data_IF_422206846713
#
_entry.id   IF_422206846713
#
_cell.length_a   1.000
_cell.length_b   1.000
_cell.length_c   1.000
_cell.angle_alpha   90.00
_cell.angle_beta   90.00
_cell.angle_gamma   90.00
#
_symmetry.space_group_name_H-M   'P 1'
#
loop_
_entity.id
_entity.type
_entity.pdbx_description
1 polymer ?
#
# COMPACT_ATOMS: atom_id res chain seq x y z
N UNK A 1 4.75 45.14 -17.49
CA UNK A 1 5.38 46.28 -18.25
C UNK A 1 6.08 45.62 -19.43
N UNK A 2 6.71 45.71 -20.37
CA UNK A 2 7.28 45.21 -21.87
C UNK A 2 7.38 46.69 -21.91
N UNK A 3 8.64 47.50 -22.37
CA UNK A 3 9.11 48.62 -22.57
C UNK A 3 10.20 48.28 -24.14
N UNK A 4 9.77 48.15 -25.63
CA UNK A 4 10.25 47.81 -26.42
C UNK A 4 10.83 49.18 -27.37
N UNK A 5 11.94 49.59 -27.30
CA UNK A 5 12.40 50.03 -28.64
C UNK A 5 12.22 49.64 -29.86
N UNK A 6 11.84 50.18 -30.80
CA UNK A 6 12.08 49.67 -32.00
C UNK A 6 12.91 50.49 -32.90
N UNK A 7 13.80 50.73 -33.71
CA UNK A 7 14.11 51.09 -34.81
C UNK A 7 13.63 50.74 -35.87
N UNK A 8 12.87 51.37 -37.05
CA UNK A 8 12.87 50.46 -38.53
C UNK A 8 13.58 51.61 -39.09
N UNK A 9 14.14 51.26 -40.20
CA UNK A 9 15.13 51.54 -41.11
C UNK A 9 14.43 51.38 -42.26
N UNK A 10 14.22 51.91 -42.87
CA UNK A 10 13.09 51.45 -44.82
C UNK A 10 14.14 51.91 -45.63
N UNK A 11 14.87 51.40 -46.29
CA UNK A 11 15.96 52.02 -47.39
C UNK A 11 14.47 51.62 -48.77
N UNK A 12 14.24 52.76 -49.08
CA UNK A 12 13.02 52.84 -50.86
C UNK A 12 13.98 52.39 -51.54
N UNK A 13 14.40 51.36 -51.95
CA UNK A 13 15.07 51.41 -53.53
C UNK A 13 14.31 52.00 -55.15
N UNK A 14 13.11 53.27 -54.93
CA UNK A 14 12.72 53.20 -56.24
C UNK A 14 12.84 54.88 -56.12
N UNK A 15 13.39 55.13 -57.17
CA UNK A 15 14.35 56.52 -58.25
C UNK A 15 13.32 57.39 -58.15
N UNK A 16 12.75 57.85 -56.67
CA UNK A 16 12.43 59.57 -56.15
C UNK A 16 12.92 59.70 -54.95
N UNK A 17 13.84 61.18 -54.94
CA UNK A 17 14.61 61.18 -53.47
C UNK A 17 13.30 61.71 -52.89
N UNK A 18 12.98 60.74 -51.38
CA UNK A 18 12.70 60.92 -50.20
C UNK A 18 13.11 59.44 -49.14
N UNK A 19 14.18 60.14 -48.63
CA UNK A 19 15.32 59.66 -47.56
C UNK A 19 13.83 59.82 -46.05
N UNK A 20 13.16 58.67 -46.00
CA UNK A 20 12.46 58.45 -44.88
C UNK A 20 13.22 58.25 -43.79
N UNK A 21 13.45 58.59 -42.92
CA UNK A 21 13.75 58.44 -41.34
C UNK A 21 12.85 58.22 -40.42
N UNK A 22 12.38 57.07 -40.03
CA UNK A 22 11.09 57.35 -39.01
C UNK A 22 11.51 56.55 -37.96
N UNK A 23 11.82 57.34 -37.09
CA UNK A 23 11.85 56.63 -35.39
C UNK A 23 10.39 56.84 -35.03
N UNK A 24 10.67 55.27 -34.70
CA UNK A 24 9.06 54.97 -33.62
C UNK A 24 9.45 54.49 -32.31
N UNK A 25 8.99 55.54 -31.19
CA UNK A 25 9.51 55.39 -29.65
C UNK A 25 8.06 54.92 -30.05
N UNK A 26 8.20 53.41 -29.20
CA UNK A 26 6.60 52.86 -28.99
C UNK A 26 6.91 52.09 -27.70
N UNK A 27 6.17 53.22 -26.82
CA UNK A 27 6.24 52.50 -24.87
C UNK A 27 4.62 51.66 -25.18
N UNK A 28 4.85 50.25 -24.58
CA UNK A 28 3.61 49.40 -24.43
C UNK A 28 3.50 48.60 -23.29
N UNK A 29 2.22 49.71 -22.51
CA UNK A 29 1.99 49.25 -21.04
C UNK A 29 0.66 48.21 -21.17
N UNK A 30 1.15 47.23 -20.94
CA UNK A 30 0.07 46.03 -20.76
C UNK A 30 -0.25 45.76 -19.33
N UNK A 31 -1.28 46.45 -19.00
CA UNK A 31 -1.77 45.92 -17.20
C UNK A 31 -2.88 45.14 -17.88
N UNK A 32 -3.19 43.65 -16.98
CA UNK A 32 -3.99 42.84 -16.96
C UNK A 32 -5.33 43.53 -16.28
N UNK A 33 -6.46 44.02 -16.55
CA UNK A 33 -6.91 44.44 -15.81
C UNK A 33 -8.40 43.13 -15.93
N UNK A 34 -8.34 42.42 -15.03
CA UNK A 34 -9.10 40.97 -14.83
C UNK A 34 -10.48 41.48 -14.33
N UNK A 35 -11.30 41.70 -14.89
CA UNK A 35 -12.67 42.43 -14.29
C UNK A 35 -13.62 41.00 -14.17
N UNK A 36 -13.08 39.56 -14.82
CA UNK A 36 -14.20 38.82 -14.62
C UNK A 36 -13.76 37.53 -13.79
N UNK A 37 -13.08 38.09 -12.44
CA UNK A 37 -13.62 37.34 -11.41
C UNK A 37 -12.31 35.77 -10.90
N UNK A 38 -11.61 35.55 -12.66
CA UNK A 38 -10.75 34.05 -12.88
C UNK A 38 -9.85 34.03 -11.51
N UNK A 39 -9.17 35.20 -11.31
CA UNK A 39 -8.21 34.86 -9.80
C UNK A 39 -8.91 35.05 -8.67
N UNK A 40 -10.55 35.33 -8.50
CA UNK A 40 -10.90 35.19 -7.17
C UNK A 40 -11.27 33.52 -7.27
N UNK A 41 -11.34 32.85 -8.50
CA UNK A 41 -12.45 31.25 -8.55
C UNK A 41 -11.22 30.58 -8.81
N UNK A 42 -9.72 30.96 -9.35
CA UNK A 42 -8.75 30.17 -9.78
C UNK A 42 -8.20 29.77 -7.95
N UNK A 43 -8.01 31.22 -6.90
CA UNK A 43 -8.22 30.71 -5.57
C UNK A 43 -8.81 30.15 -4.95
N UNK A 44 -9.74 30.24 -4.76
CA UNK A 44 -10.94 29.38 -4.35
C UNK A 44 -10.86 28.70 -4.73
N UNK A 45 -10.67 27.49 -6.25
CA UNK A 45 -10.53 26.48 -6.58
C UNK A 45 -9.04 25.91 -5.95
N UNK A 46 -8.31 26.23 -5.83
CA UNK A 46 -7.23 25.92 -4.86
C UNK A 46 -7.27 25.91 -3.84
N UNK A 47 -7.98 26.58 -3.04
CA UNK A 47 -8.20 26.17 -1.42
C UNK A 47 -9.09 25.43 -1.36
N UNK A 48 -10.34 25.05 -2.26
CA UNK A 48 -10.79 23.64 -2.18
C UNK A 48 -10.14 22.42 -2.53
N UNK A 49 -9.15 22.62 -3.90
CA UNK A 49 -8.38 21.48 -3.93
C UNK A 49 -7.18 21.19 -2.63
N UNK A 50 -7.15 22.27 -1.91
CA UNK A 50 -5.98 22.04 -0.59
C UNK A 50 -6.86 20.81 0.71
N UNK A 51 -8.23 21.27 0.62
CA UNK A 51 -9.12 20.98 1.67
C UNK A 51 -9.60 19.44 1.13
N UNK A 52 -9.77 18.85 -0.01
CA UNK A 52 -9.66 18.01 -0.87
C UNK A 52 -8.39 17.21 -0.39
N UNK A 53 -7.20 17.08 -0.54
CA UNK A 53 -5.82 16.79 -0.23
C UNK A 53 -5.77 16.42 1.04
N UNK A 54 -6.39 17.66 2.40
CA UNK A 54 -6.63 16.83 3.80
C UNK A 54 -7.50 16.16 3.97
N UNK A 55 -8.27 16.18 3.57
CA UNK A 55 -8.68 15.09 3.43
C UNK A 55 -8.57 13.49 2.93
N UNK A 56 -7.88 13.51 2.07
CA UNK A 56 -7.40 12.30 1.90
C UNK A 56 -5.86 12.13 2.65
N UNK A 57 -5.12 12.90 2.72
CA UNK A 57 -4.45 12.41 3.96
C UNK A 57 -4.52 11.92 5.33
N UNK A 58 -5.83 12.45 5.88
CA UNK A 58 -6.58 12.31 6.91
C UNK A 58 -7.31 10.89 6.99
N UNK A 59 -7.98 10.22 5.55
CA UNK A 59 -8.58 9.34 5.48
C UNK A 59 -7.34 7.99 5.09
N UNK A 60 -6.29 8.37 4.48
CA UNK A 60 -4.79 7.53 4.61
C UNK A 60 -4.48 6.81 5.66
N UNK A 61 -4.74 8.04 6.60
CA UNK A 61 -3.97 7.82 8.25
C UNK A 61 -5.04 7.28 8.55
N UNK A 62 -6.12 7.49 8.63
CA UNK A 62 -7.23 6.52 9.24
C UNK A 62 -7.09 4.77 9.13
N UNK A 63 -6.90 4.99 7.45
CA UNK A 63 -6.66 2.83 6.45
C UNK A 63 -5.85 2.91 6.73
N UNK A 64 -5.01 3.47 7.42
CA UNK A 64 -3.41 3.06 7.80
C UNK A 64 -3.24 2.47 9.23
N UNK A 65 -4.05 3.04 10.42
CA UNK A 65 -3.94 2.36 11.47
C UNK A 65 -4.99 1.60 11.27
N UNK A 66 -5.89 1.55 10.96
CA UNK A 66 -6.92 -0.02 10.56
C UNK A 66 -6.44 -0.89 10.13
N UNK A 67 -5.65 -0.71 9.09
CA UNK A 67 -4.75 -1.86 8.85
C UNK A 67 -3.76 -2.72 9.06
N UNK A 68 -3.27 -1.49 10.26
CA UNK A 68 -1.92 -2.46 11.23
C UNK A 68 -2.76 -2.84 12.61
N UNK A 69 -3.92 -2.40 12.97
CA UNK A 69 -4.87 -2.63 14.02
C UNK A 69 -5.28 -4.24 13.38
N UNK A 70 -5.85 -4.39 12.42
CA UNK A 70 -6.52 -5.45 11.56
C UNK A 70 -4.94 -6.63 11.45
N UNK A 71 -3.81 -6.17 10.97
CA UNK A 71 -2.45 -7.11 10.91
C UNK A 71 -2.45 -7.68 12.27
N UNK A 72 -2.38 -7.08 13.29
CA UNK A 72 -2.20 -7.23 14.79
C UNK A 72 -3.04 -8.26 15.23
N UNK A 73 -3.96 -7.69 15.13
CA UNK A 73 -5.93 -8.68 15.44
C UNK A 73 -5.13 -10.68 14.92
N UNK A 74 -4.89 -10.08 13.28
CA UNK A 74 -4.78 -11.54 12.74
C UNK A 74 -3.07 -12.12 13.58
N UNK A 75 -2.44 -11.73 13.45
CA UNK A 75 -1.13 -11.98 14.33
C UNK A 75 -1.32 -12.97 15.37
N UNK A 76 -2.14 -12.60 16.75
CA UNK A 76 -2.88 -12.56 17.81
C UNK A 76 -3.59 -14.18 17.61
N UNK A 77 -4.39 -13.99 16.89
CA UNK A 77 -5.48 -14.80 16.41
C UNK A 77 -5.21 -16.23 16.25
N UNK A 78 -3.78 -15.74 15.10
CA UNK A 78 -3.26 -16.88 14.33
C UNK A 78 -1.85 -17.73 15.42
N UNK A 79 -1.34 -16.99 16.07
CA UNK A 79 -0.85 -17.40 17.38
C UNK A 79 -1.81 -18.35 18.07
N UNK A 80 -2.87 -17.59 18.56
CA UNK A 80 -3.51 -18.76 19.58
C UNK A 80 -4.06 -19.85 18.75
N UNK A 81 -4.44 -19.94 17.72
CA UNK A 81 -4.55 -20.71 16.86
C UNK A 81 -3.69 -22.17 16.55
N UNK A 82 -2.17 -21.65 16.84
CA UNK A 82 -0.87 -22.20 16.34
C UNK A 82 -1.12 -23.13 17.78
N UNK A 83 -1.34 -21.95 18.86
CA UNK A 83 -1.09 -23.44 19.92
C UNK A 83 -1.79 -24.67 20.45
N UNK A 84 -2.94 -23.83 19.60
CA UNK A 84 -4.28 -25.07 20.10
C UNK A 84 -4.22 -25.97 18.85
N UNK A 85 -3.40 -26.08 17.91
CA UNK A 85 -3.11 -27.30 16.54
C UNK A 85 -2.29 -27.95 17.41
N UNK A 86 -0.80 -27.18 18.09
CA UNK A 86 -0.02 -28.14 18.25
C UNK A 86 -0.51 -28.93 19.91
N UNK A 87 -1.63 -28.73 20.61
CA UNK A 87 -2.33 -29.16 21.54
C UNK A 87 -2.55 -30.40 21.09
N UNK A 88 -3.58 -30.58 20.10
CA UNK A 88 -4.51 -31.51 18.63
C UNK A 88 -3.38 -32.36 18.18
N UNK A 89 -2.59 -31.45 17.79
CA UNK A 89 -1.66 -32.78 17.84
C UNK A 89 -0.89 -33.74 18.67
N UNK A 90 -0.27 -33.01 19.74
CA UNK A 90 -0.42 -34.04 20.81
C UNK A 90 -1.33 -34.51 21.66
N UNK A 91 -2.14 -34.57 21.58
CA UNK A 91 -4.16 -35.18 22.08
C UNK A 91 -3.79 -36.35 20.84
N UNK A 92 -3.71 -36.00 19.53
CA UNK A 92 -3.76 -36.90 18.77
C UNK A 92 -2.45 -38.32 18.36
N UNK A 93 -1.47 -37.93 18.95
CA UNK A 93 0.02 -38.76 19.24
C UNK A 93 -0.31 -39.87 20.25
N UNK A 94 -0.77 -39.07 21.48
CA UNK A 94 -1.08 -39.56 22.53
C UNK A 94 -2.50 -40.84 22.24
N UNK A 95 -3.76 -40.38 21.31
CA UNK A 95 -4.21 -41.57 21.37
C UNK A 95 -4.04 -42.22 20.10
N UNK A 96 -3.58 -42.07 19.40
CA UNK A 96 -2.68 -42.90 18.25
C UNK A 96 -1.92 -43.69 19.13
N UNK A 97 -0.79 -43.84 19.75
CA UNK A 97 -0.30 -44.64 20.81
C UNK A 97 -1.02 -45.43 21.76
N UNK A 98 -2.40 -44.65 22.24
CA UNK A 98 -2.86 -45.70 23.21
C UNK A 98 -3.79 -46.91 22.22
N UNK A 99 -4.44 -46.26 21.15
CA UNK A 99 -4.88 -47.41 20.45
C UNK A 99 -4.19 -48.51 19.78
N UNK A 100 -2.82 -47.85 19.36
CA UNK A 100 -1.71 -49.21 18.79
C UNK A 100 -1.31 -49.99 19.92
N UNK A 101 -1.16 -49.33 21.44
CA UNK A 101 -0.98 -50.24 22.70
C UNK A 101 -2.13 -51.28 22.89
N UNK A 102 -3.37 -50.78 22.72
CA UNK A 102 -4.83 -51.58 23.19
C UNK A 102 -4.72 -53.05 22.06
N UNK A 103 -4.02 -52.57 20.31
CA UNK A 103 -4.14 -53.19 19.71
C UNK A 103 -3.29 -54.68 19.80
N UNK A 104 -2.55 -54.12 20.11
CA UNK A 104 -1.20 -55.17 19.90
C UNK A 104 -1.78 -55.86 21.33
N UNK A 105 -1.77 -55.39 22.70
CA UNK A 105 -2.47 -56.09 23.56
C UNK A 105 -3.53 -57.55 23.72
N UNK A 106 -4.24 -57.19 22.31
CA UNK A 106 -5.35 -58.35 21.95
C UNK A 106 -6.99 -57.54 22.51
N UNK A 107 -6.62 -56.47 23.14
CA UNK A 107 -8.07 -55.62 23.85
C UNK A 107 -9.19 -55.63 22.82
N UNK A 108 -9.53 -56.11 21.91
CA UNK A 108 -10.33 -55.63 21.22
C UNK A 108 -10.64 -55.04 20.82
N UNK A 109 -9.09 -53.80 19.89
CA UNK A 109 -9.30 -53.29 18.86
C UNK A 109 -9.16 -53.61 17.78
N UNK A 110 -9.50 -53.24 16.82
CA UNK A 110 -9.62 -53.70 15.22
C UNK A 110 -8.54 -52.59 14.32
N UNK A 111 -7.94 -53.68 13.45
CA UNK A 111 -7.10 -52.97 12.53
C UNK A 111 -7.06 -51.45 11.90
N UNK A 112 -8.92 -51.30 12.11
CA UNK A 112 -9.45 -50.28 11.51
C UNK A 112 -9.43 -49.38 12.01
N UNK A 113 -9.32 -49.44 13.21
CA UNK A 113 -9.13 -48.35 14.58
C UNK A 113 -7.52 -47.63 14.84
N UNK A 114 -6.70 -48.84 14.51
CA UNK A 114 -5.29 -48.18 14.26
C UNK A 114 -5.26 -47.25 13.23
N UNK A 115 -5.85 -47.91 11.36
CA UNK A 115 -5.91 -46.70 10.79
C UNK A 115 -6.33 -45.65 10.87
N UNK A 116 -7.47 -45.40 11.38
CA UNK A 116 -8.22 -44.08 11.63
C UNK A 116 -7.60 -42.96 12.49
N UNK A 117 -7.26 -43.91 13.41
CA UNK A 117 -6.21 -42.92 14.29
C UNK A 117 -4.73 -42.36 13.68
N UNK A 118 -4.04 -43.21 12.89
CA UNK A 118 -3.00 -42.38 12.34
C UNK A 118 -3.70 -41.92 11.41
N UNK A 119 -4.21 -41.84 10.64
CA UNK A 119 -5.09 -40.95 9.66
C UNK A 119 -5.34 -39.52 10.51
N UNK A 120 -6.04 -39.61 11.62
CA UNK A 120 -6.52 -38.81 12.49
C UNK A 120 -5.18 -37.85 12.74
N UNK A 121 -4.22 -38.64 13.03
CA UNK A 121 -2.69 -37.82 13.40
C UNK A 121 -2.40 -37.18 12.20
N UNK A 122 -1.95 -37.55 11.49
CA UNK A 122 -1.67 -37.33 10.06
C UNK A 122 -2.25 -35.90 9.94
N UNK A 123 -3.94 -35.89 9.47
CA UNK A 123 -4.40 -34.68 9.56
C UNK A 123 -4.25 -33.55 10.29
N UNK A 124 -3.98 -33.67 11.41
CA UNK A 124 -3.50 -32.95 12.27
C UNK A 124 -2.17 -32.72 12.46
N UNK A 125 -1.22 -33.12 12.16
CA UNK A 125 -0.16 -32.41 11.28
C UNK A 125 0.23 -31.84 10.17
N UNK A 126 -0.75 -32.11 9.20
CA UNK A 126 -1.02 -31.14 8.11
C UNK A 126 -1.42 -29.75 8.74
N UNK A 127 -2.94 -29.70 9.37
CA UNK A 127 -3.25 -28.86 10.06
C UNK A 127 -1.95 -27.89 10.72
N UNK A 128 -1.12 -28.29 11.48
CA UNK A 128 0.01 -27.65 12.14
C UNK A 128 0.96 -27.10 11.01
N UNK A 129 1.14 -28.01 10.22
CA UNK A 129 2.11 -27.10 8.82
C UNK A 129 1.44 -25.68 8.30
N UNK A 130 -0.25 -25.98 7.97
CA UNK A 130 -0.77 -24.91 7.37
C UNK A 130 -0.77 -23.56 9.01
N UNK A 131 -1.29 -23.83 10.11
CA UNK A 131 -1.25 -23.03 11.59
C UNK A 131 0.41 -22.51 11.56
N UNK A 132 0.97 -23.16 11.15
CA UNK A 132 2.92 -22.79 11.44
C UNK A 132 3.05 -21.50 10.22
N UNK A 133 2.74 -21.92 9.10
CA UNK A 133 2.69 -21.08 7.79
C UNK A 133 1.39 -19.77 7.70
N UNK A 134 0.40 -19.93 8.38
CA UNK A 134 -0.59 -18.85 8.47
C UNK A 134 0.51 -17.68 9.78
N UNK A 135 0.92 -18.41 10.89
CA UNK A 135 1.38 -17.54 11.62
C UNK A 135 2.37 -16.84 11.03
N UNK A 136 3.25 -16.85 10.69
CA UNK A 136 4.51 -16.69 9.66
C UNK A 136 4.08 -15.80 8.48
N UNK A 137 3.14 -15.85 7.73
CA UNK A 137 2.63 -14.77 6.98
C UNK A 137 1.94 -13.68 7.51
N UNK A 138 0.97 -14.19 9.16
CA UNK A 138 0.66 -12.80 9.85
C UNK A 138 1.81 -12.16 10.44
N UNK A 139 3.00 -12.61 10.48
CA UNK A 139 4.13 -11.91 11.01
C UNK A 139 4.68 -10.87 9.91
N UNK A 140 5.09 -11.53 8.41
CA UNK A 140 5.03 -10.41 7.36
C UNK A 140 4.37 -9.50 7.30
N UNK A 141 2.62 -9.49 7.35
CA UNK A 141 1.88 -8.90 7.08
C UNK A 141 1.96 -7.27 7.60
N UNK A 142 2.04 -7.94 9.13
CA UNK A 142 2.22 -6.35 10.08
C UNK A 142 3.88 -6.23 9.89
N UNK A 143 4.56 -6.47 9.46
CA UNK A 143 6.12 -6.10 9.13
C UNK A 143 5.85 -4.69 7.58
N UNK A 144 4.98 -5.42 6.86
CA UNK A 144 4.52 -4.81 5.83
C UNK A 144 3.20 -3.47 6.47
N UNK A 145 2.88 -3.87 7.13
CA UNK A 145 1.97 -2.41 7.55
C UNK A 145 2.23 -1.63 8.32
N UNK A 146 3.39 -1.62 8.91
CA UNK A 146 4.59 -0.76 9.52
C UNK A 146 5.35 -0.20 8.51
N UNK A 147 5.49 -0.77 7.75
CA UNK A 147 6.62 -0.38 6.36
C UNK A 147 7.92 -0.91 6.89
N UNK A 148 8.05 -1.92 7.60
CA UNK A 148 9.63 -2.91 8.35
C UNK A 148 9.59 -3.76 6.90
N UNK A 149 8.97 -4.04 6.44
CA UNK A 149 9.12 -5.31 5.19
C UNK A 149 10.08 -4.63 3.88
N UNK A 150 11.37 -4.34 4.49
CA UNK A 150 12.13 -4.52 3.24
C UNK A 150 13.44 -5.43 3.38
N UNK A 151 14.34 -5.57 2.18
CA UNK A 151 15.19 -6.31 2.07
C UNK A 151 16.75 -6.05 2.78
N UNK A 152 16.61 -4.96 3.72
CA UNK A 152 17.56 -4.62 4.98
C UNK A 152 17.22 -5.00 5.89
N UNK A 153 15.69 -5.07 6.39
CA UNK A 153 14.99 -5.99 7.75
C UNK A 153 15.20 -7.02 7.80
N UNK A 154 15.43 -7.49 6.56
CA UNK A 154 15.01 -9.10 6.73
C UNK A 154 16.39 -9.63 5.97
N UNK A 155 18.03 -9.29 6.22
CA UNK A 155 19.10 -9.49 5.89
C UNK A 155 18.99 -10.44 4.29
N UNK A 156 18.25 -10.33 3.41
CA UNK A 156 17.97 -10.81 1.90
C UNK A 156 18.75 -10.28 1.21
N UNK A 157 20.36 -10.56 1.64
CA UNK A 157 21.79 -10.05 0.27
C UNK A 157 20.91 -10.62 -0.92
#
# INVERSE_FOLDING_TARGET
AKISLERTYTEDLSSTYDEREKDVLQATVTWPFQFGGKDRSTVTKNLQAKGMKRLLLENAQRNNTQSVTSAWSTLQSSRSFLQAVQSQVKAAEIATEGISFEYESGSGRSTFDVLQSRSNLINAKINLAEAERSYLLAQYRVLKSVGLLNSDYLNLK
#
